data_IF_616349495422
#
_entry.id   IF_616349495422
#
_cell.length_a   1.000
_cell.length_b   1.000
_cell.length_c   1.000
_cell.angle_alpha   90.00
_cell.angle_beta   90.00
_cell.angle_gamma   90.00
#
_symmetry.space_group_name_H-M   'P 1'
#
loop_
_entity.id
_entity.type
_entity.pdbx_description
1 polymer ?
#
# COMPACT_ATOMS: atom_id res chain seq x y z
N UNK A 1 -9.81 -25.01 -11.75
CA UNK A 1 -8.63 -25.58 -11.63
C UNK A 1 -8.14 -24.43 -10.41
N UNK A 2 -7.71 -24.52 -8.98
CA UNK A 2 -7.58 -23.23 -8.08
C UNK A 2 -5.91 -23.50 -8.36
N UNK A 3 -5.68 -22.34 -8.69
CA UNK A 3 -3.79 -22.26 -9.30
C UNK A 3 -3.21 -23.09 -8.38
N UNK A 4 -2.14 -23.63 -8.25
CA UNK A 4 -1.26 -24.15 -6.91
C UNK A 4 -0.68 -22.77 -6.60
N UNK A 5 -0.72 -22.44 -5.34
CA UNK A 5 -0.12 -21.38 -4.63
C UNK A 5 2.01 -21.85 -4.93
N UNK A 6 2.25 -21.10 -5.76
CA UNK A 6 3.95 -20.81 -5.66
C UNK A 6 4.27 -20.87 -4.44
N UNK A 7 4.62 -21.50 -3.47
CA UNK A 7 5.42 -21.61 -2.17
C UNK A 7 6.89 -20.44 -2.90
N UNK A 8 6.65 -18.94 -2.18
CA UNK A 8 8.18 -18.36 -2.76
C UNK A 8 9.33 -19.20 -1.69
N UNK A 9 10.12 -19.80 -2.21
CA UNK A 9 11.23 -19.76 -1.56
C UNK A 9 11.72 -18.87 -1.00
N UNK A 10 11.67 -18.78 0.15
CA UNK A 10 12.69 -18.02 0.94
C UNK A 10 13.69 -17.53 0.13
N UNK A 11 13.76 -15.90 -0.09
CA UNK A 11 15.16 -15.71 -0.17
C UNK A 11 16.31 -16.06 0.52
N UNK A 12 16.90 -16.39 -0.10
CA UNK A 12 18.60 -16.92 0.92
C UNK A 12 19.30 -16.09 1.03
N UNK A 13 19.13 -15.36 2.52
CA UNK A 13 19.74 -14.54 2.35
C UNK A 13 21.56 -14.44 2.40
N UNK A 14 21.71 -14.08 1.11
CA UNK A 14 22.90 -13.87 0.24
C UNK A 14 23.46 -12.60 1.20
N UNK A 15 24.25 -12.94 2.38
CA UNK A 15 25.73 -12.12 3.56
C UNK A 15 26.40 -11.71 3.02
N UNK A 16 26.83 -10.58 2.17
CA UNK A 16 27.75 -10.26 1.60
C UNK A 16 28.61 -9.97 2.40
N UNK A 17 29.91 -9.98 2.26
CA UNK A 17 31.24 -8.85 3.34
C UNK A 17 30.85 -7.28 2.99
N UNK A 18 30.82 -6.67 3.76
CA UNK A 18 30.25 -5.18 3.76
C UNK A 18 31.31 -4.33 3.41
N UNK A 19 32.49 -4.89 2.74
CA UNK A 19 33.19 -3.84 1.82
C UNK A 19 33.04 -4.30 0.54
N UNK A 20 31.55 -5.29 0.06
CA UNK A 20 31.39 -5.25 -1.25
C UNK A 20 30.17 -5.14 -1.04
N UNK A 21 29.99 -3.89 -0.90
CA UNK A 21 28.35 -3.38 -0.41
C UNK A 21 28.65 -2.00 -1.77
N UNK A 22 27.40 -1.70 -2.39
CA UNK A 22 27.67 -0.81 -3.92
C UNK A 22 27.38 0.61 -2.95
N UNK A 23 26.73 0.58 -2.28
CA UNK A 23 26.10 1.85 -1.48
C UNK A 23 26.75 1.91 0.05
N UNK A 24 26.90 3.19 0.62
CA UNK A 24 26.81 3.35 2.13
C UNK A 24 26.39 3.51 2.71
N UNK A 25 26.50 2.57 3.78
CA UNK A 25 25.61 1.85 4.78
C UNK A 25 25.61 2.56 6.48
N UNK A 26 24.68 2.97 7.01
CA UNK A 26 24.63 3.69 7.93
C UNK A 26 23.90 2.66 9.06
N UNK A 27 24.22 2.92 10.28
CA UNK A 27 23.23 2.78 11.32
C UNK A 27 22.19 3.44 11.75
N UNK A 28 21.52 3.10 12.51
CA UNK A 28 20.26 3.66 13.15
C UNK A 28 20.93 5.11 14.08
N UNK A 29 20.41 6.22 13.99
CA UNK A 29 20.70 7.47 14.16
C UNK A 29 22.23 8.14 14.28
N UNK A 30 22.71 7.36 12.99
CA UNK A 30 24.33 7.10 12.66
C UNK A 30 23.91 8.11 11.25
N UNK A 31 22.64 8.37 10.81
CA UNK A 31 22.59 9.04 8.93
C UNK A 31 23.14 10.08 9.37
N UNK A 32 23.86 10.89 7.82
CA UNK A 32 23.86 11.89 7.77
C UNK A 32 22.68 12.94 8.03
N UNK A 33 23.43 14.48 8.04
CA UNK A 33 22.19 15.45 7.89
C UNK A 33 21.74 15.42 6.46
N UNK A 34 20.45 15.48 5.79
CA UNK A 34 19.95 15.70 4.51
C UNK A 34 19.35 14.22 3.65
N UNK A 35 19.82 13.43 4.36
CA UNK A 35 20.00 11.81 4.07
C UNK A 35 18.53 11.07 4.71
N UNK A 36 17.43 10.59 4.38
CA UNK A 36 16.33 10.68 5.21
C UNK A 36 15.20 9.17 3.89
N UNK A 37 14.64 8.42 4.67
CA UNK A 37 13.86 7.40 4.11
C UNK A 37 12.83 7.84 3.15
N UNK A 38 12.03 6.95 2.52
CA UNK A 38 10.88 7.19 1.62
C UNK A 38 9.43 7.31 2.69
N UNK A 39 9.65 6.70 3.90
CA UNK A 39 8.72 6.70 4.93
C UNK A 39 8.97 8.53 5.35
N UNK A 40 9.81 8.91 5.89
CA UNK A 40 10.33 10.40 6.65
C UNK A 40 9.77 11.02 5.33
N UNK A 41 10.27 10.64 4.08
CA UNK A 41 9.83 12.20 3.44
C UNK A 41 8.35 12.68 2.53
N UNK A 42 7.59 11.59 3.01
CA UNK A 42 6.17 11.06 2.97
C UNK A 42 5.67 12.22 3.83
N UNK A 43 5.94 11.59 5.56
CA UNK A 43 5.82 12.39 6.45
C UNK A 43 5.98 13.93 6.38
N UNK A 44 6.77 14.25 5.94
CA UNK A 44 7.43 15.38 5.42
C UNK A 44 6.63 16.23 4.64
N UNK A 45 6.13 15.51 3.73
CA UNK A 45 4.77 16.11 2.62
C UNK A 45 6.06 16.05 1.47
N UNK A 46 6.78 15.36 1.30
CA UNK A 46 8.01 15.67 0.09
C UNK A 46 7.73 14.00 -0.51
N UNK A 47 8.07 14.10 -1.72
CA UNK A 47 8.05 12.92 -2.54
C UNK A 47 9.46 12.55 -3.22
N UNK A 48 9.96 11.93 -3.73
CA UNK A 48 11.44 11.80 -4.12
C UNK A 48 11.73 12.37 -5.03
N UNK A 49 11.28 13.01 -5.96
CA UNK A 49 11.65 14.26 -6.52
C UNK A 49 12.96 13.66 -7.74
N UNK A 50 13.66 14.09 -7.84
CA UNK A 50 14.96 13.95 -8.87
C UNK A 50 16.18 12.87 -8.54
N UNK A 51 15.55 12.44 -7.37
CA UNK A 51 16.31 11.22 -6.26
C UNK A 51 16.05 9.84 -7.78
N UNK A 52 17.18 10.04 -8.33
CA UNK A 52 17.37 8.74 -9.72
C UNK A 52 17.15 7.49 -8.71
N UNK A 53 18.17 7.40 -7.67
CA UNK A 53 17.97 6.08 -7.00
C UNK A 53 18.46 6.58 -5.63
N UNK A 54 18.81 5.17 -4.64
CA UNK A 54 18.70 5.21 -3.20
C UNK A 54 20.32 6.33 -3.11
N UNK A 55 20.99 6.85 -2.55
CA UNK A 55 22.68 7.01 -2.79
C UNK A 55 22.81 6.33 -1.12
N UNK A 56 22.26 5.85 -0.29
CA UNK A 56 22.72 5.34 0.91
C UNK A 56 21.48 3.93 1.77
N UNK A 57 21.98 3.11 2.69
CA UNK A 57 21.04 1.94 2.77
C UNK A 57 21.32 2.45 4.27
N UNK A 58 19.89 2.23 5.12
CA UNK A 58 19.70 2.11 6.59
C UNK A 58 19.91 0.64 6.95
N UNK A 59 20.79 0.23 7.89
CA UNK A 59 21.25 -0.76 8.43
C UNK A 59 19.62 -1.64 9.07
N UNK A 60 20.00 -2.66 8.86
CA UNK A 60 18.53 -3.39 9.89
C UNK A 60 19.19 -3.97 10.76
N UNK A 61 18.31 -4.28 11.64
CA UNK A 61 18.90 -4.01 13.41
C UNK A 61 19.81 -5.62 13.65
N UNK A 62 19.53 -6.47 12.49
CA UNK A 62 20.62 -7.56 12.59
C UNK A 62 21.63 -7.47 12.02
N UNK A 63 21.62 -6.71 11.25
CA UNK A 63 22.76 -5.89 10.29
C UNK A 63 23.66 -5.70 11.60
N UNK A 64 23.03 -4.17 12.41
CA UNK A 64 23.65 -3.35 12.97
C UNK A 64 24.57 -4.58 13.87
N UNK A 65 23.93 -5.71 14.51
CA UNK A 65 24.70 -6.66 15.39
C UNK A 65 25.98 -7.46 15.17
N UNK A 66 26.37 -6.93 13.84
CA UNK A 66 26.92 -7.87 12.64
C UNK A 66 28.12 -6.65 12.26
N UNK A 67 28.81 -6.28 12.47
CA UNK A 67 28.95 -5.34 11.84
C UNK A 67 30.27 -5.62 10.19
N UNK A 68 30.48 -6.54 10.13
CA UNK A 68 31.06 -6.99 8.87
C UNK A 68 30.40 -7.85 7.89
N UNK A 69 29.01 -7.60 8.22
CA UNK A 69 28.48 -8.28 7.39
C UNK A 69 27.22 -7.42 6.59
N UNK A 70 26.68 -7.21 5.25
CA UNK A 70 25.66 -6.61 4.54
C UNK A 70 24.73 -7.15 4.16
N UNK A 71 23.56 -7.13 4.95
CA UNK A 71 22.62 -8.33 4.52
C UNK A 71 21.95 -7.59 3.34
N UNK A 72 21.70 -8.46 1.90
CA UNK A 72 20.58 -7.97 0.90
C UNK A 72 19.24 -8.31 0.98
N UNK A 73 18.47 -7.93 2.22
CA UNK A 73 17.32 -7.97 2.38
C UNK A 73 16.68 -7.59 0.97
N UNK A 74 15.26 -7.68 1.14
CA UNK A 74 14.63 -7.35 -0.02
C UNK A 74 13.82 -5.78 0.37
N UNK A 75 13.93 -5.79 2.14
CA UNK A 75 13.45 -4.68 2.97
C UNK A 75 14.46 -3.53 3.36
N UNK A 76 15.48 -3.37 2.26
CA UNK A 76 16.80 -2.75 2.90
C UNK A 76 15.59 -1.41 3.12
N UNK A 77 16.27 -0.31 4.19
CA UNK A 77 15.86 1.24 4.30
C UNK A 77 16.76 1.96 3.25
N UNK A 78 16.02 2.26 2.08
CA UNK A 78 16.77 3.03 1.14
C UNK A 78 16.80 4.48 2.07
N UNK A 79 17.68 5.28 2.06
CA UNK A 79 18.32 6.20 2.10
C UNK A 79 17.75 7.62 0.63
N UNK A 80 17.28 8.66 0.63
CA UNK A 80 17.42 9.64 -0.41
C UNK A 80 17.72 11.42 0.16
N UNK A 81 18.15 11.27 -0.34
CA UNK A 81 18.29 13.09 -0.44
C UNK A 81 16.83 14.06 -0.58
N UNK A 82 16.93 14.73 0.63
CA UNK A 82 16.30 15.78 0.80
C UNK A 82 16.32 16.88 -0.20
N UNK A 83 17.57 17.47 -0.50
CA UNK A 83 17.76 18.47 -1.70
C UNK A 83 16.86 18.17 -3.14
N UNK A 84 16.79 17.01 -3.27
CA UNK A 84 16.54 16.29 -4.43
C UNK A 84 14.77 16.09 -4.09
N UNK A 85 14.03 15.80 -3.41
CA UNK A 85 12.94 15.96 -3.18
C UNK A 85 11.91 17.05 -3.63
N UNK A 86 10.55 16.67 -3.96
CA UNK A 86 9.80 17.80 -3.86
C UNK A 86 8.41 17.80 -3.30
N UNK A 87 7.83 19.01 -3.34
CA UNK A 87 6.41 19.03 -3.20
C UNK A 87 5.76 17.55 -3.40
N UNK A 88 5.03 17.08 -2.54
CA UNK A 88 4.11 15.70 -2.73
C UNK A 88 2.89 16.76 -3.56
N UNK A 89 2.64 16.25 -4.93
CA UNK A 89 1.72 16.90 -5.63
C UNK A 89 0.15 16.24 -5.31
N UNK A 90 -0.31 17.73 -5.18
CA UNK A 90 -1.85 17.50 -4.45
C UNK A 90 -2.65 17.31 -5.94
N UNK A 91 -4.44 16.34 -5.68
CA UNK A 91 -4.83 15.94 -6.99
C UNK A 91 -5.30 17.03 -7.06
N UNK A 92 -5.54 17.40 -8.20
CA UNK A 92 -6.79 18.78 -8.55
C UNK A 92 -8.53 17.72 -7.96
N UNK A 93 -9.32 18.61 -8.28
CA UNK A 93 -10.47 18.50 -7.73
C UNK A 93 -11.17 17.32 -8.71
N UNK A 94 -10.65 17.42 -10.29
CA UNK A 94 -11.12 16.57 -11.15
C UNK A 94 -10.52 15.27 -11.29
N UNK A 95 -9.28 15.24 -10.39
CA UNK A 95 -8.51 13.77 -10.89
C UNK A 95 -9.60 13.33 -9.60
N UNK A 96 -10.04 13.90 -7.84
CA UNK A 96 -10.58 13.40 -6.96
C UNK A 96 -11.98 12.48 -7.38
N UNK A 97 -12.66 13.27 -8.43
CA UNK A 97 -13.72 13.18 -9.03
C UNK A 97 -14.13 11.68 -10.09
N UNK A 98 -12.66 11.76 -10.55
CA UNK A 98 -12.59 10.44 -11.07
C UNK A 98 -12.07 9.04 -10.39
N UNK A 99 -11.24 9.40 -9.13
CA UNK A 99 -11.05 8.91 -8.34
C UNK A 99 -12.53 7.69 -7.74
N UNK A 100 -13.64 8.63 -7.02
CA UNK A 100 -14.61 8.49 -6.77
C UNK A 100 -15.31 7.68 -7.55
N UNK A 101 -15.48 8.18 -8.77
CA UNK A 101 -16.18 7.25 -9.77
C UNK A 101 -15.49 6.25 -9.80
N UNK A 102 -14.29 5.92 -10.06
CA UNK A 102 -13.45 4.60 -9.93
C UNK A 102 -13.76 3.53 -9.01
N UNK A 103 -14.05 4.58 -7.51
CA UNK A 103 -14.18 3.86 -6.30
C UNK A 103 -15.76 2.91 -6.38
N UNK A 104 -16.82 4.12 -6.89
CA UNK A 104 -18.01 3.98 -7.02
C UNK A 104 -18.70 2.60 -7.83
N UNK A 105 -17.59 2.38 -8.80
CA UNK A 105 -17.89 1.29 -9.74
C UNK A 105 -16.84 0.05 -9.34
N UNK A 106 -16.41 -0.03 -8.41
CA UNK A 106 -15.75 -0.91 -7.31
C UNK A 106 -16.60 -1.59 -6.27
N UNK A 107 -17.29 -0.60 -5.81
CA UNK A 107 -18.51 -0.47 -4.30
C UNK A 107 -19.55 -0.80 -4.80
N UNK A 108 -19.80 -0.70 -6.23
CA UNK A 108 -21.15 -0.83 -6.53
C UNK A 108 -21.51 -2.58 -7.12
N UNK A 109 -22.80 -3.06 -6.84
CA UNK A 109 -23.03 -4.06 -7.39
C UNK A 109 -23.60 -3.98 -9.11
N UNK A 110 -23.23 -4.71 -9.08
CA UNK A 110 -23.38 -4.84 -10.85
C UNK A 110 -24.98 -5.40 -11.03
N UNK A 111 -25.14 -6.30 -10.14
CA UNK A 111 -26.58 -6.90 -10.32
C UNK A 111 -27.82 -6.16 -9.83
N UNK A 112 -27.83 -5.40 -8.48
CA UNK A 112 -28.43 -5.06 -7.95
C UNK A 112 -28.58 -3.12 -7.46
N UNK A 113 -27.41 -3.26 -8.23
CA UNK A 113 -27.00 -1.44 -7.95
C UNK A 113 -26.45 -0.59 -6.48
N UNK A 114 -26.82 -1.99 -5.73
CA UNK A 114 -26.59 -1.22 -3.87
C UNK A 114 -24.90 -0.57 -4.23
N UNK A 115 -24.67 0.66 -3.57
CA UNK A 115 -23.41 0.88 -3.68
C UNK A 115 -23.07 0.66 -1.94
N UNK A 116 -21.91 0.06 -1.44
CA UNK A 116 -21.10 -0.53 -0.70
C UNK A 116 -20.06 0.47 -0.16
N UNK A 117 -19.54 0.55 1.46
CA UNK A 117 -18.49 1.81 2.37
C UNK A 117 -17.44 0.35 1.55
N UNK A 118 -17.43 -0.70 1.27
CA UNK A 118 -15.87 -1.66 0.82
C UNK A 118 -16.49 -1.55 -0.55
N UNK A 119 -14.63 -2.22 -1.06
CA UNK A 119 -14.75 -2.41 -2.66
C UNK A 119 -15.17 -4.48 -3.05
N UNK A 120 -16.22 -4.60 -3.47
CA UNK A 120 -17.08 -5.91 -3.86
C UNK A 120 -15.61 -6.77 -4.05
N UNK A 121 -15.83 -8.50 -3.69
CA UNK A 121 -15.09 -9.12 -3.80
C UNK A 121 -14.79 -9.68 -5.39
N UNK A 122 -13.83 -9.38 -5.82
CA UNK A 122 -13.48 -9.62 -7.58
C UNK A 122 -13.84 -11.02 -7.97
N UNK A 123 -13.68 -11.91 -6.91
CA UNK A 123 -14.09 -13.58 -7.24
C UNK A 123 -15.69 -13.46 -7.64
N UNK A 124 -16.66 -12.88 -6.71
CA UNK A 124 -17.69 -13.18 -6.78
C UNK A 124 -18.75 -11.99 -7.91
N UNK A 125 -18.12 -10.60 -8.10
CA UNK A 125 -18.43 -10.16 -8.69
C UNK A 125 -19.41 -9.14 -8.72
N UNK A 126 -20.17 -9.61 -7.87
CA UNK A 126 -21.33 -8.66 -7.25
C UNK A 126 -21.58 -9.27 -5.53
N UNK A 127 -22.54 -8.41 -4.69
CA UNK A 127 -22.63 -8.56 -3.37
C UNK A 127 -23.09 -10.06 -3.07
N UNK A 128 -22.82 -10.30 -1.51
CA UNK A 128 -22.83 -11.57 -1.15
C UNK A 128 -24.58 -11.57 -1.11
N UNK A 129 -25.31 -10.90 -1.19
CA UNK A 129 -27.13 -11.33 -1.00
C UNK A 129 -27.10 -11.67 -2.73
N UNK A 130 -26.68 -11.32 -3.69
CA UNK A 130 -26.65 -11.49 -4.92
C UNK A 130 -25.75 -12.53 -5.45
N UNK A 131 -25.46 -12.81 -4.80
CA UNK A 131 -24.23 -14.78 -4.81
C UNK A 131 -24.86 -15.59 -4.30
N UNK A 132 -25.41 -15.32 -3.00
CA UNK A 132 -25.64 -16.98 -2.08
C UNK A 132 -27.08 -16.44 -1.90
N UNK A 133 -27.55 -15.53 -1.58
CA UNK A 133 -28.40 -14.87 -0.52
C UNK A 133 -28.33 -14.78 0.59
N UNK A 134 -27.56 -14.26 0.95
CA UNK A 134 -26.94 -14.44 2.50
C UNK A 134 -27.22 -12.72 2.08
N UNK A 135 -28.27 -12.45 3.09
CA UNK A 135 -28.09 -11.37 3.63
C UNK A 135 -27.09 -10.41 4.07
N UNK A 136 -27.00 -8.62 3.68
CA UNK A 136 -26.12 -7.89 3.52
C UNK A 136 -25.96 -6.75 5.04
N UNK A 137 -25.58 -6.88 5.62
CA UNK A 137 -25.33 -5.94 6.98
C UNK A 137 -25.79 -4.64 6.15
N UNK A 138 -26.88 -3.52 6.85
CA UNK A 138 -27.44 -2.42 6.93
C UNK A 138 -26.31 -1.47 6.50
N UNK A 139 -25.52 -1.50 7.23
CA UNK A 139 -24.29 -0.44 7.51
C UNK A 139 -23.44 -0.46 6.77
N UNK A 140 -23.39 -1.88 5.89
CA UNK A 140 -22.10 -2.37 5.14
C UNK A 140 -22.69 -1.16 3.78
N UNK A 141 -23.47 -0.41 3.47
CA UNK A 141 -24.41 -0.30 2.42
C UNK A 141 -23.91 1.46 2.69
N UNK A 142 -23.64 2.38 1.58
CA UNK A 142 -23.02 3.80 1.56
C UNK A 142 -24.50 4.12 1.31
N UNK A 143 -25.69 3.81 0.70
CA UNK A 143 -26.91 4.23 -0.06
C UNK A 143 -27.50 3.24 0.72
N UNK A 144 -28.17 3.36 1.85
CA UNK A 144 -29.42 2.49 2.66
C UNK A 144 -30.62 2.33 1.33
N UNK A 145 -31.21 1.14 1.79
CA UNK A 145 -32.36 1.48 0.41
C UNK A 145 -33.31 2.35 1.09
N UNK A 146 -34.50 2.32 0.36
CA UNK A 146 -35.15 2.93 0.63
C UNK A 146 -35.85 2.44 1.85
N UNK A 147 -36.85 3.02 2.64
CA UNK A 147 -37.55 2.01 3.25
C UNK A 147 -38.21 0.90 3.03
N UNK A 148 -38.37 -0.51 3.06
CA UNK A 148 -39.72 -1.19 2.77
C UNK A 148 -40.75 -0.50 3.37
N UNK A 149 -41.46 -0.40 2.39
CA UNK A 149 -42.64 -0.19 3.14
C UNK A 149 -43.48 -0.85 3.73
N UNK A 150 -43.87 -0.87 4.99
CA UNK A 150 -44.38 -1.82 6.20
C UNK A 150 -45.82 -2.32 4.94
N UNK A 151 -45.61 -2.93 4.63
CA UNK A 151 -47.41 -3.77 4.06
C UNK A 151 -47.81 -4.70 4.96
N UNK A 152 -47.83 -4.53 6.41
CA UNK A 152 -48.26 -5.28 7.24
C UNK A 152 -49.37 -4.31 8.18
N UNK A 153 -50.10 -3.36 7.34
CA UNK A 153 -51.09 -2.52 8.10
C UNK A 153 -52.50 -2.67 7.06
N UNK A 154 -52.91 -3.60 6.56
CA UNK A 154 -54.38 -3.90 5.48
C UNK A 154 -55.13 -4.35 6.64
#
# INVERSE_FOLDING_TARGET
MPRPRKKRRRPEVTRVPRSDAALPEYDRSTVPEGLVTRRQLREMGLSPGDNEGPVAILRCRLCATRPQWSCRHPTRGYLLRVDLAKPKRTPTLAQEWALDRAMAARQTCGECGRRFYICLSKKLGCCLECFDGTPVDPSSLMTLPAPAVHRLAA
#
